data_IF_019865843713
#
_entry.id   IF_019865843713
#
_cell.length_a   1.000
_cell.length_b   1.000
_cell.length_c   1.000
_cell.angle_alpha   90.00
_cell.angle_beta   90.00
_cell.angle_gamma   90.00
#
_symmetry.space_group_name_H-M   'P 1'
#
loop_
_entity.id
_entity.type
_entity.pdbx_description
1 polymer ?
#
# COMPACT_ATOMS: atom_id res chain seq x y z
N UNK A 1 4.56 -7.93 23.20
CA UNK A 1 3.27 -8.81 23.52
C UNK A 1 2.50 -8.10 22.82
N UNK A 2 1.56 -8.37 21.27
CA UNK A 2 0.92 -7.20 20.57
C UNK A 2 -0.83 -7.44 21.61
N UNK A 3 -0.65 -6.46 22.24
CA UNK A 3 -2.49 -6.32 22.68
C UNK A 3 -3.04 -6.27 21.60
N UNK A 4 -3.83 -7.64 21.19
CA UNK A 4 -4.84 -7.64 20.16
C UNK A 4 -6.11 -6.92 21.08
N UNK A 5 -6.11 -5.68 20.60
CA UNK A 5 -7.72 -5.32 20.64
C UNK A 5 -8.06 -4.43 20.04
N UNK A 6 -9.63 -4.47 19.62
CA UNK A 6 -10.16 -3.72 18.44
C UNK A 6 -9.41 -2.32 18.53
N UNK A 7 -8.53 -2.21 17.23
CA UNK A 7 -8.05 -1.06 16.53
C UNK A 7 -9.45 0.13 16.78
N UNK A 8 -9.16 1.30 17.07
CA UNK A 8 -10.29 2.42 17.02
C UNK A 8 -10.18 2.95 15.20
N UNK A 9 -11.69 3.11 14.77
CA UNK A 9 -11.75 3.35 13.70
C UNK A 9 -11.44 4.81 13.78
N UNK A 10 -11.05 5.50 14.39
CA UNK A 10 -11.01 7.06 14.38
C UNK A 10 -9.17 7.30 14.54
N UNK A 11 -8.82 6.32 15.01
CA UNK A 11 -7.61 6.11 15.31
C UNK A 11 -6.85 5.79 14.52
N UNK A 12 -7.18 4.54 13.47
CA UNK A 12 -7.02 4.33 12.27
C UNK A 12 -7.25 5.51 10.58
N UNK A 13 -8.50 5.74 10.85
CA UNK A 13 -8.18 7.34 9.69
C UNK A 13 -7.42 7.94 9.38
N UNK A 14 -6.88 8.54 11.17
CA UNK A 14 -5.73 9.07 11.13
C UNK A 14 -4.17 8.62 10.38
N UNK A 15 -3.96 7.48 10.24
CA UNK A 15 -2.71 6.96 9.67
C UNK A 15 -3.35 6.78 7.85
N UNK A 16 -4.00 7.36 7.24
CA UNK A 16 -4.80 7.31 5.74
C UNK A 16 -3.71 8.42 5.23
N UNK A 17 -2.62 8.33 4.46
CA UNK A 17 -1.74 9.13 3.79
C UNK A 17 -2.62 10.09 3.01
N UNK A 18 -3.06 9.71 1.97
CA UNK A 18 -3.65 10.79 0.99
C UNK A 18 -4.97 11.43 1.08
N UNK A 19 -5.04 12.38 1.06
CA UNK A 19 -6.27 13.44 1.48
C UNK A 19 -7.39 13.08 0.81
N UNK A 20 -7.54 13.05 -0.33
CA UNK A 20 -8.72 12.67 -1.25
C UNK A 20 -8.82 10.78 -0.90
N UNK A 21 -8.42 9.98 -0.23
CA UNK A 21 -8.40 8.46 -0.64
C UNK A 21 -8.93 8.60 1.41
N UNK A 22 -8.35 9.82 2.58
CA UNK A 22 -8.91 9.58 3.40
C UNK A 22 -10.82 10.17 3.69
N UNK A 23 -11.26 11.09 2.74
CA UNK A 23 -12.05 11.69 2.85
C UNK A 23 -13.41 10.31 2.30
N UNK A 24 -12.84 9.57 1.28
CA UNK A 24 -13.30 8.63 1.03
C UNK A 24 -13.99 7.34 1.99
N UNK A 25 -12.02 7.31 2.99
CA UNK A 25 -12.53 6.52 4.00
C UNK A 25 -13.38 6.96 5.29
N UNK A 26 -13.41 8.28 5.15
CA UNK A 26 -14.33 8.71 6.49
C UNK A 26 -15.85 8.71 5.99
N UNK A 27 -16.06 9.16 4.61
CA UNK A 27 -17.80 8.60 4.29
C UNK A 27 -18.12 7.36 4.78
N UNK A 28 -16.48 5.99 4.19
CA UNK A 28 -17.13 4.73 4.50
C UNK A 28 -17.27 4.12 5.81
N UNK A 29 -16.71 5.17 7.05
CA UNK A 29 -16.43 4.91 8.42
C UNK A 29 -18.05 5.58 8.82
N UNK A 30 -18.71 6.59 8.03
CA UNK A 30 -20.25 7.10 8.76
C UNK A 30 -21.09 6.47 7.87
N UNK A 31 -21.06 5.85 7.18
CA UNK A 31 -22.13 4.99 6.64
C UNK A 31 -21.82 3.31 7.39
N UNK A 32 -20.34 3.05 7.74
CA UNK A 32 -20.83 1.89 8.75
C UNK A 32 -21.82 1.99 9.82
N UNK A 33 -20.80 3.83 10.90
CA UNK A 33 -21.39 3.78 12.01
C UNK A 33 -23.14 3.79 11.82
N UNK A 34 -23.78 4.02 10.34
CA UNK A 34 -25.47 4.74 10.16
C UNK A 34 -25.99 3.26 10.01
N UNK A 35 -25.54 2.23 10.00
CA UNK A 35 -25.54 0.74 9.48
C UNK A 35 -25.79 0.53 7.96
N UNK A 36 -25.49 1.70 6.96
CA UNK A 36 -25.35 1.53 5.80
C UNK A 36 -23.92 0.81 4.95
N UNK A 37 -24.17 -1.00 5.48
CA UNK A 37 -22.97 -1.47 5.18
C UNK A 37 -22.38 -1.78 4.04
N UNK A 38 -23.72 -1.83 3.01
CA UNK A 38 -23.22 -1.78 1.42
C UNK A 38 -22.26 -0.86 1.25
N UNK A 39 -22.96 -0.06 1.48
CA UNK A 39 -22.98 1.51 0.97
C UNK A 39 -21.08 1.77 1.75
N UNK A 40 -20.76 1.35 3.21
CA UNK A 40 -19.53 1.40 3.65
C UNK A 40 -18.32 0.36 3.00
N UNK A 41 -18.95 -0.83 2.46
CA UNK A 41 -17.97 -1.87 1.57
C UNK A 41 -17.56 -0.75 0.35
N UNK A 42 -18.85 -0.74 0.07
CA UNK A 42 -18.44 0.63 -1.64
C UNK A 42 -17.43 1.90 -1.53
N UNK A 43 -17.78 2.89 -0.63
CA UNK A 43 -16.88 3.81 -0.32
C UNK A 43 -15.40 3.37 0.24
N UNK A 44 -15.42 2.00 0.70
CA UNK A 44 -14.20 1.38 1.16
C UNK A 44 -13.13 1.34 0.25
N UNK A 45 -13.95 0.55 -1.24
CA UNK A 45 -13.21 0.06 -2.18
C UNK A 45 -12.91 1.63 -3.51
N UNK A 46 -13.92 2.48 -3.03
CA UNK A 46 -13.43 3.48 -3.74
C UNK A 46 -12.41 4.47 -3.38
N UNK A 47 -12.13 4.29 -1.87
CA UNK A 47 -11.21 4.65 -1.54
C UNK A 47 -9.73 4.13 -1.49
N UNK A 48 -9.41 2.44 -1.81
CA UNK A 48 -8.83 2.00 -1.77
C UNK A 48 -8.23 2.10 -3.35
N UNK A 49 -9.37 2.30 -4.70
CA UNK A 49 -9.04 2.38 -5.95
C UNK A 49 -8.41 3.19 -6.08
N UNK A 50 -8.70 4.45 -5.48
CA UNK A 50 -8.18 6.03 -5.85
C UNK A 50 -6.55 6.40 -5.19
N UNK A 51 -6.48 5.18 -4.12
CA UNK A 51 -5.15 5.42 -3.68
C UNK A 51 -4.36 4.32 -4.10
N UNK A 52 -4.67 3.43 -4.72
CA UNK A 52 -3.81 2.85 -5.70
C UNK A 52 -3.20 3.81 -7.18
N UNK A 53 -4.54 4.04 -8.18
CA UNK A 53 -4.39 4.95 -8.80
C UNK A 53 -3.40 6.28 -8.70
N UNK A 54 -3.75 7.32 -7.53
CA UNK A 54 -2.56 7.99 -6.94
C UNK A 54 -0.93 7.59 -7.02
N UNK A 55 -0.82 6.79 -6.11
CA UNK A 55 0.45 5.70 -5.88
C UNK A 55 0.74 5.72 -7.20
N UNK A 56 0.31 5.24 -8.12
CA UNK A 56 1.35 4.93 -9.94
C UNK A 56 1.37 5.86 -10.15
N UNK A 57 0.64 7.21 -9.81
CA UNK A 57 0.46 8.63 -10.58
C UNK A 57 1.83 9.14 -9.81
N UNK A 58 2.10 8.99 -9.00
CA UNK A 58 3.66 9.60 -7.87
C UNK A 58 4.73 8.43 -8.53
N UNK A 59 5.13 7.23 -9.07
CA UNK A 59 5.79 6.57 -9.63
C UNK A 59 5.95 6.97 -10.95
N UNK A 60 4.86 7.33 -11.97
CA UNK A 60 4.98 8.47 -12.71
C UNK A 60 5.89 9.23 -12.73
N UNK A 61 5.83 10.09 -12.03
CA UNK A 61 6.47 11.30 -11.23
C UNK A 61 7.74 11.24 -11.06
N UNK A 62 7.81 10.11 -10.60
CA UNK A 62 9.11 9.83 -10.03
C UNK A 62 9.91 9.46 -11.03
N UNK A 63 9.65 9.13 -12.59
CA UNK A 63 10.20 8.58 -13.58
C UNK A 63 10.40 6.80 -13.82
N UNK A 64 8.86 6.44 -13.04
CA UNK A 64 8.85 5.26 -13.33
C UNK A 64 8.06 4.65 -14.53
N UNK A 65 9.01 4.17 -15.75
CA UNK A 65 8.48 4.45 -17.60
C UNK A 65 7.08 3.48 -17.13
N UNK A 66 6.96 2.34 -16.64
CA UNK A 66 5.50 1.29 -16.51
C UNK A 66 4.73 1.93 -15.67
N UNK A 67 4.73 2.78 -14.93
CA UNK A 67 3.49 3.85 -13.72
C UNK A 67 3.26 4.39 -15.10
N UNK A 68 3.62 5.42 -16.17
CA UNK A 68 4.32 6.05 -17.14
C UNK A 68 3.04 6.17 -18.26
N UNK A 69 3.01 4.71 -18.68
CA UNK A 69 2.34 3.97 -19.63
C UNK A 69 1.18 3.66 -19.16
N UNK A 70 0.53 2.68 -17.50
CA UNK A 70 0.20 2.53 -17.29
C UNK A 70 -1.17 3.66 -17.16
N UNK A 71 -0.97 4.68 -16.82
CA UNK A 71 -1.59 6.21 -16.52
C UNK A 71 -1.95 6.73 -17.82
N UNK A 72 -1.24 6.78 -18.56
CA UNK A 72 -0.85 7.65 -20.04
C UNK A 72 -2.32 6.84 -20.67
N UNK A 73 -2.00 5.02 -20.61
CA UNK A 73 -3.50 4.46 -21.22
C UNK A 73 -5.13 4.50 -20.85
N UNK A 74 -4.69 4.62 -19.36
CA UNK A 74 -5.52 5.10 -18.78
C UNK A 74 -5.96 6.72 -18.54
N UNK A 75 -5.62 7.15 -19.18
CA UNK A 75 -5.84 8.58 -19.22
C UNK A 75 -6.64 9.07 -20.97
N UNK A 76 -6.24 7.99 -21.97
CA UNK A 76 -6.61 7.82 -23.21
C UNK A 76 -7.88 7.32 -22.73
N UNK A 77 -8.24 6.81 -22.25
CA UNK A 77 -9.73 5.85 -22.07
C UNK A 77 -10.69 6.62 -21.34
N UNK A 78 -10.00 7.65 -20.17
CA UNK A 78 -10.71 8.36 -19.68
C UNK A 78 -11.29 9.56 -20.93
N UNK A 79 -10.27 10.07 -21.55
CA UNK A 79 -10.70 11.09 -22.54
C UNK A 79 -11.50 10.40 -23.74
N UNK A 80 -11.32 9.38 -24.10
CA UNK A 80 -12.02 8.53 -25.11
C UNK A 80 -13.62 8.09 -24.68
N UNK A 81 -14.16 8.50 -22.86
CA UNK A 81 -15.08 7.58 -22.82
C UNK A 81 -15.55 6.25 -22.30
N UNK A 82 -14.38 5.50 -22.69
CA UNK A 82 -14.27 4.11 -23.04
C UNK A 82 -14.64 3.58 -21.42
N UNK A 83 -15.96 3.22 -21.17
CA UNK A 83 -16.56 3.29 -19.84
C UNK A 83 -15.98 1.09 -19.87
N UNK A 84 -15.99 0.61 -20.94
CA UNK A 84 -15.68 -0.80 -20.83
C UNK A 84 -13.94 -1.18 -20.41
N UNK A 85 -13.47 -0.64 -21.08
CA UNK A 85 -11.73 -0.44 -20.81
C UNK A 85 -11.27 0.15 -19.48
N UNK A 86 -12.14 0.86 -19.03
CA UNK A 86 -12.35 1.63 -17.87
C UNK A 86 -12.81 0.78 -16.45
N UNK A 87 -13.91 -0.51 -17.11
CA UNK A 87 -14.04 -1.08 -16.22
C UNK A 87 -12.81 -2.24 -16.41
N UNK A 88 -12.12 -3.03 -16.62
CA UNK A 88 -11.26 -3.99 -17.25
C UNK A 88 -10.33 -3.30 -16.34
N UNK A 89 -9.82 -2.00 -16.05
CA UNK A 89 -8.92 -1.32 -15.50
C UNK A 89 -9.20 -1.61 -13.90
N UNK A 90 -10.38 -1.28 -13.49
CA UNK A 90 -10.78 -0.89 -12.25
C UNK A 90 -11.13 -2.43 -11.53
N UNK A 91 -11.37 -3.82 -12.68
CA UNK A 91 -11.09 -5.40 -12.08
C UNK A 91 -10.16 -5.36 -12.03
N UNK A 92 -9.02 -5.17 -12.89
CA UNK A 92 -7.41 -5.70 -12.60
C UNK A 92 -6.46 -5.13 -12.10
N UNK A 93 -7.11 -4.26 -11.24
CA UNK A 93 -6.64 -2.83 -10.46
C UNK A 93 -5.68 -3.52 -9.19
N UNK A 94 -6.20 -4.45 -8.35
CA UNK A 94 -5.52 -5.13 -7.44
C UNK A 94 -4.39 -5.94 -7.91
N UNK A 95 -4.77 -6.62 -9.01
CA UNK A 95 -3.63 -7.33 -9.54
C UNK A 95 -2.29 -7.05 -10.06
N UNK A 96 -2.75 -5.19 -10.29
CA UNK A 96 -1.85 -4.85 -11.41
C UNK A 96 -0.58 -4.05 -9.65
N UNK A 97 -1.42 -3.64 -9.06
CA UNK A 97 -1.23 -2.96 -7.66
C UNK A 97 -0.12 -4.46 -6.95
N UNK A 98 -0.34 -5.59 -7.04
CA UNK A 98 0.47 -6.68 -6.50
C UNK A 98 1.68 -7.05 -7.17
N UNK A 99 1.54 -7.11 -8.83
CA UNK A 99 2.23 -7.76 -9.83
C UNK A 99 3.10 -6.93 -10.35
N UNK A 100 2.94 -5.69 -10.71
CA UNK A 100 3.16 -4.91 -11.58
C UNK A 100 4.30 -3.36 -10.07
N UNK A 101 3.51 -2.97 -9.50
CA UNK A 101 3.85 -2.23 -8.59
C UNK A 101 4.10 -2.44 -7.26
N UNK A 102 3.62 -3.87 -6.82
CA UNK A 102 4.71 -4.45 -5.73
C UNK A 102 3.74 -3.42 -4.13
N UNK A 103 2.23 -3.32 -4.74
CA UNK A 103 1.97 -2.32 -3.20
C UNK A 103 1.61 -2.50 -2.15
N UNK A 104 1.36 -4.38 -2.60
CA UNK A 104 0.57 -5.23 -1.83
C UNK A 104 1.24 -6.14 -1.69
N UNK A 105 1.61 -6.84 -0.51
CA UNK A 105 2.05 -8.54 0.04
C UNK A 105 1.24 -9.30 -0.75
N UNK A 106 1.51 -10.71 -0.40
CA UNK A 106 0.45 -11.63 -1.25
C UNK A 106 -1.14 -11.80 -0.38
N UNK A 107 -0.61 -11.78 0.99
CA UNK A 107 -1.74 -11.79 1.77
C UNK A 107 -2.38 -10.62 2.09
N UNK A 108 -1.64 -9.74 1.44
CA UNK A 108 -2.74 -7.98 1.57
C UNK A 108 -3.54 -8.15 0.21
N UNK A 109 -2.90 -8.41 -0.74
CA UNK A 109 -3.69 -8.59 -1.91
C UNK A 109 -4.88 -9.64 -1.68
N UNK A 110 -4.59 -10.71 -1.36
CA UNK A 110 -6.06 -11.26 -0.78
C UNK A 110 -7.51 -11.10 -0.43
N UNK A 111 -6.98 -10.55 1.14
CA UNK A 111 -7.68 -9.66 1.53
C UNK A 111 -8.37 -8.54 0.88
N UNK A 112 -7.32 -7.48 -0.01
CA UNK A 112 -8.32 -6.89 -0.66
C UNK A 112 -9.11 -7.19 -1.87
N UNK A 113 -8.69 -8.67 -1.87
CA UNK A 113 -9.59 -8.85 -3.32
C UNK A 113 -11.27 -9.71 -2.72
N UNK A 114 -11.12 -10.25 -1.57
CA UNK A 114 -12.24 -10.18 -0.88
C UNK A 114 -13.26 -8.86 -1.01
N UNK A 115 -12.57 -7.70 -0.59
CA UNK A 115 -13.36 -6.29 -0.28
C UNK A 115 -13.46 -5.87 -1.91
N UNK A 116 -12.91 -6.38 -2.61
CA UNK A 116 -13.43 -6.16 -4.37
C UNK A 116 -14.50 -7.54 -4.99
N UNK A 117 -14.65 -8.19 -4.31
CA UNK A 117 -15.77 -9.31 -4.62
C UNK A 117 -16.75 -8.63 -3.72
N UNK A 118 -17.11 -8.88 -2.53
CA UNK A 118 -17.76 -8.34 -1.60
C UNK A 118 -18.93 -6.63 -2.02
N UNK A 119 -17.76 -6.03 -2.66
CA UNK A 119 -18.38 -4.42 -3.29
C UNK A 119 -18.88 -4.85 -4.58
N UNK A 120 -18.80 -5.97 -5.33
CA UNK A 120 -19.24 -6.82 -6.40
C UNK A 120 -20.55 -7.05 -6.08
N UNK A 121 -21.06 -7.99 -4.95
CA UNK A 121 -22.25 -8.27 -4.63
C UNK A 121 -23.06 -6.92 -4.00
N UNK A 122 -22.43 -6.23 -3.49
CA UNK A 122 -23.13 -5.04 -3.15
C UNK A 122 -23.02 -4.02 -3.86
N UNK A 123 -22.92 -3.89 -5.12
CA UNK A 123 -23.35 -3.29 -6.30
C UNK A 123 -24.03 -4.03 -7.03
N UNK A 124 -24.45 -5.09 -7.16
CA UNK A 124 -25.40 -5.68 -8.45
C UNK A 124 -26.67 -6.42 -7.73
N UNK A 125 -27.65 -5.45 -8.65
CA UNK A 125 -29.00 -6.28 -7.52
C UNK A 125 -29.18 -7.42 -8.12
N UNK A 126 -29.53 -8.60 -7.27
CA UNK A 126 -30.01 -9.99 -8.01
C UNK A 126 -30.80 -9.83 -8.44
N UNK A 127 -30.24 -10.18 -10.22
CA UNK A 127 -31.57 -10.82 -10.99
C UNK A 127 -32.00 -12.13 -11.27
N UNK A 128 -31.83 -12.71 -9.78
CA UNK A 128 -32.30 -13.90 -9.79
C UNK A 128 -34.00 -14.19 -9.43
N UNK A 129 -34.35 -15.27 -10.02
CA UNK A 129 -36.06 -15.05 -9.94
C UNK A 129 -36.19 -16.26 -8.48
N UNK A 130 -36.75 -15.55 -7.54
CA UNK A 130 -37.84 -16.49 -6.22
C UNK A 130 -36.23 -15.50 -4.81
N UNK A 131 -36.93 -15.00 -4.50
CA UNK A 131 -36.82 -14.38 -3.12
C UNK A 131 -35.59 -14.80 -2.33
N UNK A 132 -34.49 -13.98 -3.51
CA UNK A 132 -32.91 -13.50 -2.84
C UNK A 132 -33.07 -12.08 -1.80
N UNK A 133 -32.74 -11.98 -0.96
CA UNK A 133 -32.20 -10.76 -0.19
C UNK A 133 -31.16 -10.69 -0.68
N UNK A 134 -31.29 -8.90 -1.21
CA UNK A 134 -29.91 -8.42 -1.39
C UNK A 134 -28.57 -8.69 -0.59
N UNK A 135 -27.58 -9.40 -1.26
CA UNK A 135 -26.87 -9.14 0.23
C UNK A 135 -26.29 -8.05 1.10
N UNK A 136 -26.76 -8.79 2.39
CA UNK A 136 -26.55 -7.88 3.54
C UNK A 136 -24.77 -7.78 4.52
N UNK A 137 -23.75 -7.04 4.09
CA UNK A 137 -22.70 -7.75 4.79
C UNK A 137 -23.05 -7.81 6.44
N UNK A 138 -22.46 -8.07 7.50
CA UNK A 138 -22.29 -8.05 8.83
C UNK A 138 -21.51 -6.65 8.89
N UNK A 139 -21.77 -6.14 10.29
CA UNK A 139 -20.93 -5.05 10.95
C UNK A 139 -19.38 -5.33 11.23
N UNK A 140 -19.07 -6.91 11.37
CA UNK A 140 -18.00 -7.04 11.73
C UNK A 140 -17.01 -7.24 10.07
N UNK A 141 -17.93 -7.88 8.99
CA UNK A 141 -17.04 -8.26 7.70
C UNK A 141 -17.30 -6.61 7.18
N UNK A 142 -17.69 -5.72 7.20
CA UNK A 142 -17.35 -4.22 6.95
C UNK A 142 -16.60 -3.75 7.65
N UNK A 143 -16.18 -4.21 8.96
CA UNK A 143 -14.98 -3.60 10.03
C UNK A 143 -13.87 -4.61 9.26
N UNK A 144 -13.56 -5.38 9.16
CA UNK A 144 -12.67 -6.60 8.46
C UNK A 144 -11.66 -5.41 7.28
N UNK A 145 -13.06 -5.10 6.14
CA UNK A 145 -12.37 -4.40 5.11
C UNK A 145 -12.33 -2.80 5.45
N UNK A 146 -12.81 -2.47 6.33
CA UNK A 146 -12.64 -0.83 6.54
C UNK A 146 -10.66 -1.19 7.46
N UNK A 147 -10.46 -1.84 7.90
CA UNK A 147 -9.41 -2.03 8.56
C UNK A 147 -7.81 -2.34 7.90
N UNK A 148 -8.53 -3.68 6.83
CA UNK A 148 -7.37 -4.17 5.53
C UNK A 148 -7.32 -3.54 4.76
N UNK A 149 -8.11 -2.13 4.40
CA UNK A 149 -8.07 -0.97 3.59
C UNK A 149 -6.98 -0.03 4.17
N UNK A 150 -7.21 0.32 5.05
CA UNK A 150 -6.35 1.20 5.85
C UNK A 150 -5.00 0.66 6.18
N UNK A 151 -4.53 -0.55 6.52
CA UNK A 151 -3.44 -1.29 7.55
C UNK A 151 -3.01 -1.92 6.27
N UNK A 152 -3.21 -2.10 5.04
CA UNK A 152 -2.86 -2.63 4.16
C UNK A 152 -2.21 -2.01 2.87
N UNK A 153 -2.77 -0.92 2.80
CA UNK A 153 -2.51 -0.06 1.75
C UNK A 153 -2.66 1.33 1.95
N UNK A 154 -3.51 1.94 2.66
CA UNK A 154 -3.88 3.28 2.61
C UNK A 154 -3.04 4.39 3.65
N UNK A 155 -2.44 3.49 4.68
CA UNK A 155 -1.42 4.07 5.39
C UNK A 155 0.07 4.39 5.31
N UNK A 156 0.33 3.81 4.10
CA UNK A 156 1.52 3.40 3.12
C UNK A 156 1.33 4.81 2.44
N UNK A 157 3.01 4.75 2.34
CA UNK A 157 3.32 5.66 1.34
C UNK A 157 3.76 5.03 0.07
N UNK A 158 3.58 6.20 -1.24
CA UNK A 158 4.09 5.19 -2.45
C UNK A 158 5.52 5.78 -2.32
N UNK A 159 6.73 4.56 -2.00
CA UNK A 159 8.24 4.48 -1.10
C UNK A 159 8.58 3.87 -3.01
N UNK A 160 8.83 3.96 -3.44
CA UNK A 160 10.14 3.49 -4.95
C UNK A 160 11.06 3.83 -4.96
N UNK A 161 12.03 3.01 -5.99
CA UNK A 161 13.47 3.91 -6.59
C UNK A 161 14.18 4.84 -5.99
N UNK A 162 14.69 5.78 -6.79
CA UNK A 162 15.57 6.51 -6.42
C UNK A 162 15.15 7.62 -4.96
N UNK A 163 13.57 8.05 -5.04
CA UNK A 163 13.66 8.77 -4.26
C UNK A 163 13.30 7.75 -2.66
N UNK A 164 12.90 6.75 -2.93
CA UNK A 164 13.33 5.55 -1.49
C UNK A 164 14.36 5.63 -0.99
N UNK A 165 15.45 5.65 -2.31
CA UNK A 165 16.69 5.37 -1.75
C UNK A 165 17.52 7.14 -1.36
N UNK A 166 17.08 8.20 -1.31
CA UNK A 166 17.56 9.47 -0.82
C UNK A 166 16.90 9.58 0.17
N UNK A 167 15.58 9.09 0.57
CA UNK A 167 15.14 9.31 1.62
C UNK A 167 15.48 7.94 2.64
N UNK A 168 16.29 6.98 2.41
CA UNK A 168 16.68 6.32 3.41
C UNK A 168 18.04 6.91 3.64
N UNK A 169 19.01 7.17 2.46
CA UNK A 169 20.50 8.20 3.20
C UNK A 169 20.27 9.14 3.98
N UNK A 170 18.83 10.19 3.58
CA UNK A 170 18.71 11.16 4.51
C UNK A 170 18.74 10.64 6.22
N UNK A 171 17.56 10.00 6.10
CA UNK A 171 16.95 9.20 7.65
C UNK A 171 18.69 8.57 8.12
N UNK A 172 19.23 7.66 7.48
CA UNK A 172 20.73 7.30 8.19
C UNK A 172 21.68 8.64 8.67
N UNK A 173 21.27 9.77 7.89
CA UNK A 173 22.56 10.86 8.38
C UNK A 173 21.67 11.64 9.47
N UNK A 174 20.37 11.06 10.20
CA UNK A 174 19.91 11.94 10.78
C UNK A 174 20.37 11.84 12.09
N UNK A 175 20.66 12.48 12.92
CA UNK A 175 21.45 12.46 14.47
C UNK A 175 20.22 11.48 15.32
N UNK A 176 18.85 11.17 14.92
CA UNK A 176 18.24 10.76 15.52
C UNK A 176 18.09 8.81 15.13
N UNK A 177 18.67 8.81 13.91
CA UNK A 177 19.43 7.47 13.53
C UNK A 177 19.34 6.54 14.68
N UNK A 178 18.88 5.23 14.63
CA UNK A 178 19.35 4.01 16.00
C UNK A 178 20.69 4.22 15.64
N UNK A 179 21.53 3.64 16.55
CA UNK A 179 23.12 3.07 16.68
C UNK A 179 23.41 2.08 17.30
N UNK A 180 21.87 1.00 17.75
CA UNK A 180 22.57 -0.22 17.68
C UNK A 180 21.47 -0.99 16.87
N UNK A 181 22.43 -2.16 16.38
CA UNK A 181 22.55 -2.70 15.36
C UNK A 181 20.67 -3.24 15.11
N UNK A 182 19.97 -3.94 16.47
CA UNK A 182 18.72 -4.21 16.23
C UNK A 182 17.84 -3.00 15.76
N UNK A 183 17.73 -1.75 16.54
CA UNK A 183 17.18 -0.90 16.48
C UNK A 183 17.21 -0.21 14.58
N UNK A 184 18.56 -0.42 14.55
CA UNK A 184 18.82 -0.07 12.87
C UNK A 184 17.87 -0.92 11.91
N UNK A 185 18.18 -2.56 12.36
CA UNK A 185 17.56 -3.23 11.46
C UNK A 185 15.85 -2.80 11.58
N UNK A 186 15.53 -2.79 13.05
CA UNK A 186 13.76 -2.46 12.93
C UNK A 186 13.45 -1.62 12.38
N UNK A 187 14.42 -0.18 12.31
CA UNK A 187 14.10 1.08 11.74
C UNK A 187 13.91 0.35 10.16
N UNK A 188 15.00 0.05 9.50
CA UNK A 188 15.02 -0.07 7.95
C UNK A 188 14.10 -1.15 7.85
N UNK A 189 14.07 -1.92 8.02
CA UNK A 189 12.95 -3.04 7.67
C UNK A 189 11.56 -2.43 7.88
N UNK A 190 11.14 -2.33 9.06
CA UNK A 190 9.88 -1.87 9.23
C UNK A 190 9.15 -0.61 8.40
N UNK A 191 10.09 0.34 7.91
CA UNK A 191 10.21 2.00 7.48
C UNK A 191 10.22 1.53 5.31
N UNK A 192 11.45 0.60 5.39
CA UNK A 192 11.72 0.74 4.06
C UNK A 192 11.90 -0.53 3.64
N UNK A 193 12.20 -1.33 4.38
CA UNK A 193 12.73 -3.16 3.84
C UNK A 193 11.50 -3.85 3.35
N UNK A 194 10.49 -3.75 4.31
CA UNK A 194 9.28 -5.10 4.66
C UNK A 194 8.60 -5.07 3.00
N UNK A 195 8.69 -3.69 2.22
CA UNK A 195 7.98 -3.85 1.07
C UNK A 195 8.78 -3.24 -0.07
N UNK A 196 10.27 -3.40 -0.21
CA UNK A 196 11.34 -2.82 -0.64
C UNK A 196 11.10 -3.83 -2.31
N UNK A 197 10.90 -3.30 -3.38
CA UNK A 197 11.36 -3.85 -4.49
C UNK A 197 13.00 -4.73 -4.71
N UNK A 198 13.03 -5.51 -5.38
CA UNK A 198 15.06 -6.09 -4.89
C UNK A 198 15.46 -5.28 -5.89
N UNK A 199 15.19 -4.61 -6.88
CA UNK A 199 16.17 -3.20 -7.32
C UNK A 199 16.40 -2.17 -6.42
N UNK A 200 15.33 -1.77 -5.06
CA UNK A 200 15.75 -0.44 -4.22
C UNK A 200 16.69 -1.55 -3.09
N UNK A 201 16.53 -2.47 -2.82
CA UNK A 201 17.81 -3.13 -1.88
C UNK A 201 19.00 -3.14 -2.36
N UNK A 202 19.08 -4.05 -3.29
CA UNK A 202 20.47 -3.58 -4.53
C UNK A 202 21.11 -2.44 -4.46
N UNK A 203 20.25 -1.17 -5.21
CA UNK A 203 20.69 0.20 -5.12
C UNK A 203 21.23 0.27 -3.48
N UNK A 204 20.70 0.19 -2.75
CA UNK A 204 20.77 0.85 -1.25
C UNK A 204 22.47 0.23 -0.98
N UNK A 205 22.06 -1.57 -1.28
CA UNK A 205 23.97 -2.37 -0.51
C UNK A 205 24.69 -1.56 -1.71
N UNK A 206 24.28 -1.31 -2.92
CA UNK A 206 25.40 -0.68 -3.42
C UNK A 206 26.11 0.89 -3.40
N UNK A 207 24.96 1.73 -3.09
CA UNK A 207 25.38 3.02 -2.31
C UNK A 207 26.26 2.98 -1.21
N UNK A 208 25.63 2.04 0.23
CA UNK A 208 26.27 2.10 1.25
C UNK A 208 27.46 1.10 0.73
N UNK A 209 27.89 0.48 0.54
CA UNK A 209 29.45 -0.20 0.03
C UNK A 209 30.03 1.21 -0.56
N UNK A 210 29.38 1.90 -1.45
CA UNK A 210 30.43 2.95 -2.08
C UNK A 210 30.50 3.76 -0.91
N UNK A 211 29.91 4.43 -0.07
CA UNK A 211 29.79 5.14 0.88
C UNK A 211 30.68 4.94 1.99
N UNK A 212 30.91 3.77 2.60
CA UNK A 212 31.88 3.02 3.37
C UNK A 212 33.30 2.90 2.82
N UNK A 213 33.47 2.66 1.40
CA UNK A 213 34.73 2.21 0.57
C UNK A 213 35.51 3.70 0.51
N UNK A 214 34.34 4.70 0.21
CA UNK A 214 34.96 5.93 0.21
C UNK A 214 35.03 6.98 1.06
N UNK A 215 34.73 6.33 2.48
CA UNK A 215 35.14 7.14 3.54
C UNK A 215 34.43 8.96 3.49
N UNK A 216 33.15 8.87 2.44
CA UNK A 216 32.48 9.74 3.17
C UNK A 216 31.56 10.58 3.67
N UNK A 217 31.45 9.72 5.14
CA UNK A 217 30.55 10.26 6.13
C UNK A 217 31.19 9.04 7.43
N UNK A 218 30.67 9.40 8.73
CA UNK A 218 30.92 9.04 10.00
C UNK A 218 30.52 6.86 9.77
N UNK A 219 31.61 6.35 9.79
CA UNK A 219 31.68 4.71 9.82
C UNK A 219 30.45 4.39 10.51
N UNK A 220 30.36 4.57 11.70
CA UNK A 220 29.40 3.46 12.94
C UNK A 220 28.18 3.20 12.08
N UNK A 221 27.44 3.96 11.72
CA UNK A 221 26.21 4.10 11.46
C UNK A 221 25.98 3.03 10.21
N UNK A 222 26.95 3.41 9.15
CA UNK A 222 26.93 2.94 7.89
C UNK A 222 27.15 1.26 8.54
N UNK A 223 27.62 0.92 8.90
CA UNK A 223 28.47 -0.51 9.49
C UNK A 223 26.96 -0.97 10.01
N UNK A 224 26.46 -0.46 10.68
CA UNK A 224 25.58 -1.18 11.40
C UNK A 224 24.27 -1.09 10.42
N UNK A 225 23.96 -0.40 9.25
CA UNK A 225 23.31 -0.58 8.06
C UNK A 225 23.26 -1.59 7.35
N UNK A 226 24.60 -1.49 7.03
CA UNK A 226 25.38 -2.56 5.92
C UNK A 226 24.97 -4.26 6.90
N UNK A 227 25.60 -4.50 7.93
CA UNK A 227 25.25 -5.80 9.07
C UNK A 227 23.81 -6.08 8.93
N UNK A 228 23.03 -4.83 8.54
CA UNK A 228 21.14 -5.55 9.04
C UNK A 228 20.77 -6.84 7.33
N UNK A 229 21.77 -6.19 6.48
CA UNK A 229 21.19 -7.11 5.43
C UNK A 229 22.13 -8.23 5.10
N UNK A 230 22.83 -8.27 6.01
CA UNK A 230 23.59 -10.09 5.74
C UNK A 230 22.43 -10.98 6.30
N UNK A 231 21.62 -10.51 7.05
CA UNK A 231 20.39 -11.75 7.71
C UNK A 231 19.22 -11.48 6.86
N UNK A 232 18.75 -10.66 5.91
CA UNK A 232 18.03 -10.94 4.75
C UNK A 232 18.45 -11.92 3.96
N UNK A 233 19.92 -12.31 3.88
CA UNK A 233 19.98 -13.62 2.69
C UNK A 233 19.80 -15.02 2.99
N UNK A 234 19.36 -14.57 4.22
CA UNK A 234 18.90 -16.40 4.90
C UNK A 234 17.38 -16.63 5.39
N UNK A 235 16.90 -15.63 4.63
CA UNK A 235 15.27 -15.76 4.45
C UNK A 235 14.85 -15.67 3.16
N UNK A 236 15.71 -15.20 2.11
CA UNK A 236 15.05 -15.69 0.69
C UNK A 236 15.74 -17.19 0.07
N UNK A 237 16.16 -17.52 0.83
CA UNK A 237 16.12 -19.42 0.44
C UNK A 237 15.11 -20.49 1.07
N UNK A 238 13.75 -20.45 1.71
CA UNK A 238 13.19 -21.13 1.89
C UNK A 238 11.56 -20.44 1.14
#
# INVERSE_FOLDING_TARGET
MNNLRLTDLDELVLLVKDKVSLSYILEAVDTYRTGAYRAAIVSTWIAVSYDIITKIREFASQGDNNAKAFIEQMNRFITEKDVIQLQIIEQKLLKTAYTEFELLSSIEYQDLVRLQHDRHLCAHPAFAAEEEDLFQPTPELVRVHLVHAIKHLLQHSPLQGKKALSCIMEDIKRPSFPSELEAVYTFLHTKYLKRAKETLVRSLIIVLLKTLLRNDEPKLTLLNALSCFENEHCYFQK
#
